data_IF_654228346123
#
_entry.id   IF_654228346123
#
_cell.length_a   1.000
_cell.length_b   1.000
_cell.length_c   1.000
_cell.angle_alpha   90.00
_cell.angle_beta   90.00
_cell.angle_gamma   90.00
#
_symmetry.space_group_name_H-M   'P 1'
#
loop_
_entity.id
_entity.type
_entity.pdbx_description
1 polymer ?
#
# COMPACT_ATOMS: atom_id res chain seq x y z
N UNK A 1 5.96 -6.13 30.46
CA UNK A 1 6.08 -5.81 29.08
C UNK A 1 5.28 -6.02 27.92
N UNK A 2 4.32 -5.50 27.09
CA UNK A 2 3.40 -6.10 26.38
C UNK A 2 3.29 -6.71 25.52
N UNK A 3 3.22 -8.33 25.60
CA UNK A 3 3.42 -8.72 24.43
C UNK A 3 2.84 -8.60 23.03
N UNK A 4 1.95 -7.53 22.76
CA UNK A 4 1.30 -6.70 21.75
C UNK A 4 2.71 -5.85 21.68
N UNK A 5 3.34 -5.09 22.16
CA UNK A 5 4.32 -4.41 21.76
C UNK A 5 5.48 -4.99 20.92
N UNK A 6 6.01 -6.48 21.81
CA UNK A 6 6.77 -7.10 21.04
C UNK A 6 6.24 -7.78 19.91
N UNK A 7 5.35 -8.45 19.80
CA UNK A 7 4.34 -9.06 18.79
C UNK A 7 4.83 -7.93 17.31
N UNK A 8 4.47 -6.92 17.59
CA UNK A 8 4.24 -5.68 16.66
C UNK A 8 5.53 -5.23 16.11
N UNK A 9 6.94 -5.20 17.36
CA UNK A 9 8.15 -4.90 16.91
C UNK A 9 8.64 -6.41 16.26
N UNK A 10 8.55 -7.33 16.23
CA UNK A 10 8.80 -8.56 15.57
C UNK A 10 8.00 -8.25 13.94
N UNK A 11 7.49 -8.18 13.77
CA UNK A 11 6.14 -7.74 12.45
C UNK A 11 7.21 -6.53 11.65
N UNK A 12 7.42 -5.89 12.29
CA UNK A 12 8.13 -4.87 11.89
C UNK A 12 9.65 -5.08 11.45
N UNK A 13 10.20 -5.89 12.06
CA UNK A 13 11.66 -6.28 11.37
C UNK A 13 11.65 -7.29 10.75
N UNK A 14 10.54 -8.78 10.64
CA UNK A 14 10.92 -9.84 9.88
C UNK A 14 9.88 -9.64 8.39
N UNK A 15 8.97 -8.94 8.27
CA UNK A 15 7.65 -8.68 7.27
C UNK A 15 7.07 -9.37 7.64
N UNK A 16 6.03 -9.63 6.81
CA UNK A 16 4.62 -10.64 6.70
C UNK A 16 4.92 -11.76 5.56
N UNK A 17 4.78 -13.16 5.66
CA UNK A 17 4.93 -14.10 4.48
C UNK A 17 3.47 -14.64 4.41
N UNK A 18 3.15 -14.46 3.51
CA UNK A 18 1.68 -15.12 2.66
C UNK A 18 1.96 -16.41 1.79
N UNK A 19 1.81 -17.37 1.83
CA UNK A 19 1.69 -18.90 1.13
C UNK A 19 0.97 -18.66 -0.12
N UNK A 20 0.88 -19.02 -1.32
CA UNK A 20 0.02 -18.51 -2.20
C UNK A 20 0.00 -20.26 -2.47
N UNK A 21 -1.26 -20.26 -3.44
CA UNK A 21 -1.98 -21.78 -3.77
C UNK A 21 -1.43 -21.87 -5.24
N UNK A 22 -0.28 -23.42 -5.26
CA UNK A 22 -0.03 -23.38 -6.63
C UNK A 22 1.44 -22.43 -6.93
N UNK A 23 2.06 -23.35 -8.07
CA UNK A 23 3.55 -22.82 -7.89
C UNK A 23 2.85 -20.97 -8.65
N UNK A 24 3.20 -20.07 -8.01
CA UNK A 24 3.38 -18.70 -8.34
C UNK A 24 4.49 -18.16 -8.64
N UNK A 25 4.81 -18.07 -9.25
CA UNK A 25 6.16 -17.30 -9.96
C UNK A 25 7.41 -18.09 -9.98
N UNK A 26 7.61 -19.53 -10.44
CA UNK A 26 8.41 -20.22 -10.39
C UNK A 26 9.81 -19.61 -10.58
N UNK A 27 10.26 -18.62 -11.41
CA UNK A 27 10.83 -17.85 -11.81
C UNK A 27 11.39 -16.25 -10.75
N UNK A 28 10.63 -16.06 -9.87
CA UNK A 28 10.87 -14.88 -9.22
C UNK A 28 10.94 -15.63 -7.96
N UNK A 29 10.57 -16.50 -7.19
CA UNK A 29 10.29 -16.91 -5.77
C UNK A 29 10.30 -18.36 -6.06
N UNK A 30 11.23 -19.11 -5.88
CA UNK A 30 11.53 -20.25 -5.43
C UNK A 30 10.83 -21.59 -5.00
N UNK A 31 9.88 -20.08 -3.69
CA UNK A 31 8.58 -21.01 -2.94
C UNK A 31 7.93 -20.28 -2.94
N UNK A 32 6.76 -20.87 -3.06
CA UNK A 32 5.46 -20.38 -3.14
C UNK A 32 4.97 -19.10 -2.18
N UNK A 33 5.80 -18.54 -1.62
CA UNK A 33 5.54 -17.58 0.05
C UNK A 33 6.03 -16.05 -0.90
N UNK A 34 5.31 -15.44 -0.68
CA UNK A 34 5.03 -13.85 -1.20
C UNK A 34 5.71 -13.54 0.51
N UNK A 35 6.73 -12.75 0.51
CA UNK A 35 7.49 -11.59 1.98
C UNK A 35 7.12 -10.43 1.60
N UNK A 36 6.48 -9.73 2.39
CA UNK A 36 6.53 -8.24 2.53
C UNK A 36 7.20 -7.93 3.48
N UNK A 37 8.32 -7.03 3.44
CA UNK A 37 9.27 -6.56 4.10
C UNK A 37 8.68 -4.97 4.35
N UNK A 38 8.89 -4.20 5.31
CA UNK A 38 8.66 -2.80 6.06
C UNK A 38 9.35 -2.28 4.62
N UNK A 39 8.30 -1.07 4.27
CA UNK A 39 8.63 -0.73 3.33
C UNK A 39 9.55 0.75 3.26
N UNK A 40 10.50 0.72 2.30
CA UNK A 40 11.11 2.01 1.96
C UNK A 40 10.48 3.37 1.70
N UNK A 41 10.91 4.51 2.37
CA UNK A 41 10.30 5.57 1.70
C UNK A 41 9.76 6.33 0.73
N UNK A 42 10.30 5.51 0.01
CA UNK A 42 10.08 6.05 -1.61
C UNK A 42 8.75 5.11 -1.92
N UNK A 43 8.86 3.59 -1.61
CA UNK A 43 7.95 2.65 -2.19
C UNK A 43 6.51 3.29 -0.97
N UNK A 44 6.67 3.48 -0.23
CA UNK A 44 5.57 4.07 0.91
C UNK A 44 4.72 5.47 0.04
N UNK A 45 6.08 6.59 -0.63
CA UNK A 45 4.96 7.28 -1.35
C UNK A 45 4.50 6.58 -2.57
N UNK A 46 5.23 6.00 -3.26
CA UNK A 46 4.11 5.05 -4.41
C UNK A 46 3.30 4.61 -3.98
N UNK A 47 3.17 3.50 -2.96
CA UNK A 47 1.71 3.35 -2.43
C UNK A 47 0.78 4.15 -1.99
N UNK A 48 0.79 5.32 -1.40
CA UNK A 48 0.06 6.52 -1.39
C UNK A 48 -0.09 7.39 -2.50
N UNK A 49 0.55 6.99 -3.39
CA UNK A 49 0.15 7.86 -5.00
C UNK A 49 -0.96 6.74 -5.02
N UNK A 50 -1.00 5.63 -5.52
CA UNK A 50 -1.76 5.01 -5.58
C UNK A 50 -2.94 4.76 -5.31
N UNK A 51 -2.82 4.75 -3.66
CA UNK A 51 -4.17 4.78 -2.71
C UNK A 51 -5.01 6.17 -2.73
N UNK A 52 -4.31 7.17 -3.19
CA UNK A 52 -4.76 8.64 -3.99
C UNK A 52 -5.41 8.52 -4.73
N UNK A 53 -4.76 8.30 -5.76
CA UNK A 53 -5.18 8.29 -7.29
C UNK A 53 -6.45 7.42 -7.16
N UNK A 54 -6.87 6.34 -6.86
CA UNK A 54 -7.48 5.75 -6.80
C UNK A 54 -8.72 5.57 -6.05
N UNK A 55 -8.85 6.69 -5.05
CA UNK A 55 -9.61 6.21 -3.70
C UNK A 55 -9.58 5.37 -2.58
N UNK A 56 -8.61 4.51 -2.70
CA UNK A 56 -9.11 3.45 -1.98
C UNK A 56 -8.77 3.97 -0.17
N UNK A 57 -8.73 4.55 -0.41
CA UNK A 57 -8.49 5.35 1.69
C UNK A 57 -9.70 5.14 2.29
N UNK A 58 -10.86 4.71 1.73
CA UNK A 58 -12.16 4.42 2.17
C UNK A 58 -12.07 2.40 2.61
N UNK A 59 -11.08 1.97 2.06
CA UNK A 59 -11.43 0.70 1.86
C UNK A 59 -10.08 -0.34 2.92
N UNK A 60 -10.21 0.40 3.96
CA UNK A 60 -9.28 -0.33 4.88
C UNK A 60 -9.95 -1.55 5.61
N UNK A 61 -10.96 -1.97 5.25
CA UNK A 61 -12.18 -2.90 6.65
C UNK A 61 -12.06 -3.69 5.28
N UNK A 62 -12.38 -5.27 5.52
CA UNK A 62 -12.80 -6.22 4.91
C UNK A 62 -14.46 -6.00 4.77
N UNK A 63 -14.99 -5.37 5.77
CA UNK A 63 -16.30 -5.19 5.07
C UNK A 63 -16.70 -4.50 4.16
N UNK A 64 -15.84 -4.06 3.28
CA UNK A 64 -16.09 -2.90 2.27
C UNK A 64 -15.23 -4.10 0.38
N UNK A 65 -15.82 -5.07 0.71
CA UNK A 65 -15.32 -6.17 -0.14
C UNK A 65 -15.67 -6.12 -1.44
N UNK A 66 -16.87 -5.58 -1.55
CA UNK A 66 -17.78 -5.19 -3.06
C UNK A 66 -16.76 -3.88 -3.62
N UNK A 67 -16.43 -2.86 -2.72
CA UNK A 67 -15.78 -1.84 -3.12
C UNK A 67 -14.23 -1.89 -3.64
N UNK A 68 -13.76 -2.84 -2.96
CA UNK A 68 -12.32 -3.31 -2.95
C UNK A 68 -12.53 -4.11 -4.49
N UNK A 69 -13.27 -4.70 -4.58
CA UNK A 69 -13.09 -6.01 -6.02
C UNK A 69 -13.32 -4.90 -6.86
N UNK A 70 -14.02 -3.80 -6.96
CA UNK A 70 -14.38 -2.72 -8.03
C UNK A 70 -12.55 -2.61 -8.73
N UNK A 71 -12.14 -2.06 -7.09
CA UNK A 71 -10.79 -1.60 -7.61
C UNK A 71 -9.45 -2.69 -7.25
N UNK A 72 -9.87 -3.91 -7.95
CA UNK A 72 -8.82 -4.63 -7.33
C UNK A 72 -7.37 -4.58 -8.35
N UNK A 73 -7.59 -3.41 -9.75
CA UNK A 73 -6.35 -3.71 -10.21
C UNK A 73 -5.58 -2.47 -9.42
N UNK A 74 -5.79 -1.02 -8.87
CA UNK A 74 -5.27 -0.68 -7.73
C UNK A 74 -4.31 -1.14 -6.62
N UNK A 75 -5.80 -2.15 -6.46
CA UNK A 75 -5.18 -3.08 -5.24
C UNK A 75 -3.73 -3.67 -5.62
N UNK A 76 -4.00 -4.83 -6.55
CA UNK A 76 -2.75 -5.60 -7.23
C UNK A 76 -1.54 -5.03 -7.17
N UNK A 77 -1.82 -3.07 -7.93
CA UNK A 77 -0.34 -2.61 -7.94
C UNK A 77 0.23 -2.32 -6.95
N UNK A 78 -0.78 -1.78 -5.42
CA UNK A 78 -0.17 -1.78 -4.23
C UNK A 78 0.57 -2.76 -4.03
N UNK A 79 0.01 -4.00 -3.74
CA UNK A 79 0.47 -5.28 -3.28
C UNK A 79 2.19 -5.60 -4.58
N UNK A 80 2.20 -4.94 -5.64
CA UNK A 80 3.37 -5.66 -6.41
C UNK A 80 4.50 -4.20 -6.35
N UNK A 81 4.07 -3.00 -6.16
CA UNK A 81 4.76 -1.80 -5.31
C UNK A 81 5.78 -2.76 -4.00
N UNK A 82 5.08 -2.99 -3.22
CA UNK A 82 5.20 -3.24 -1.70
C UNK A 82 6.20 -4.54 -1.93
N UNK A 83 6.09 -5.48 -2.70
CA UNK A 83 6.70 -6.73 -2.60
C UNK A 83 8.07 -6.21 -3.75
N UNK A 84 8.13 -5.12 -4.81
CA UNK A 84 9.18 -5.17 -5.32
C UNK A 84 10.22 -4.23 -4.13
N UNK A 85 9.64 -3.59 -3.35
CA UNK A 85 10.46 -2.64 -2.51
C UNK A 85 11.17 -2.12 -2.99
N UNK A 86 11.77 -1.61 -3.87
CA UNK A 86 12.92 -0.94 -4.69
C UNK A 86 12.88 0.07 -6.13
N UNK A 87 13.13 1.50 -6.11
CA UNK A 87 12.98 2.18 -7.29
C UNK A 87 13.31 1.50 -8.62
N UNK A 88 14.07 0.92 -8.87
CA UNK A 88 14.66 -0.03 -10.08
C UNK A 88 13.48 -1.23 -10.38
N UNK A 89 12.96 -2.02 -9.65
CA UNK A 89 12.13 -3.14 -9.89
C UNK A 89 10.86 -2.66 -9.85
N UNK A 90 10.49 -1.76 -9.57
CA UNK A 90 9.26 -0.79 -9.72
C UNK A 90 8.71 -0.08 -10.80
N UNK A 91 10.14 0.47 -11.36
CA UNK A 91 10.23 1.44 -12.68
C UNK A 91 10.00 0.28 -13.87
N UNK A 92 10.61 -1.09 -13.42
CA UNK A 92 10.77 -2.48 -14.65
C UNK A 92 9.81 -3.18 -14.55
N UNK A 93 9.39 -3.42 -13.41
CA UNK A 93 8.56 -4.73 -12.80
C UNK A 93 7.18 -4.80 -12.54
N UNK A 94 6.48 -3.90 -11.87
CA UNK A 94 5.54 -3.19 -11.71
C UNK A 94 4.21 -3.83 -12.50
N UNK A 95 4.43 -3.50 -13.64
CA UNK A 95 3.30 -4.07 -14.82
C UNK A 95 3.55 -5.41 -14.86
N UNK A 96 4.12 -5.98 -15.17
CA UNK A 96 4.43 -7.39 -15.05
C UNK A 96 3.80 -8.51 -14.01
N UNK A 97 4.20 -8.25 -12.81
CA UNK A 97 3.93 -8.21 -11.27
C UNK A 97 2.45 -8.39 -10.84
N UNK A 98 2.10 -6.95 -11.43
CA UNK A 98 0.36 -6.70 -11.42
C UNK A 98 -0.12 -7.40 -11.86
N UNK A 99 -0.18 -7.37 -12.93
CA UNK A 99 -0.53 -8.32 -14.03
C UNK A 99 -0.68 -10.16 -13.60
N UNK A 100 0.21 -10.58 -12.77
CA UNK A 100 0.47 -11.70 -12.68
C UNK A 100 0.01 -12.18 -11.28
N UNK A 101 -0.07 -10.96 -10.42
CA UNK A 101 -1.17 -10.99 -9.40
C UNK A 101 -2.70 -11.20 -9.62
N UNK A 102 -2.83 -10.21 -10.89
CA UNK A 102 -4.59 -10.23 -10.82
C UNK A 102 -4.65 -11.66 -11.47
N UNK A 103 -4.23 -12.21 -12.38
CA UNK A 103 -4.38 -13.51 -12.79
C UNK A 103 -4.57 -14.90 -11.93
N UNK A 104 -3.40 -14.54 -10.91
CA UNK A 104 -2.88 -16.09 -10.34
C UNK A 104 -3.06 -16.24 -8.69
N UNK A 105 -3.89 -14.63 -8.31
CA UNK A 105 -3.89 -14.41 -6.77
C UNK A 105 -5.55 -14.84 -6.63
N UNK A 106 -5.87 -15.26 -6.17
CA UNK A 106 -7.77 -15.46 -5.53
C UNK A 106 -7.81 -13.88 -4.93
N UNK A 107 -9.00 -13.03 -5.21
CA UNK A 107 -9.21 -11.50 -4.88
C UNK A 107 -9.17 -11.02 -3.23
N UNK A 108 -9.46 -12.27 -2.57
CA UNK A 108 -9.63 -12.31 -0.89
C UNK A 108 -8.03 -12.54 -0.59
N UNK A 109 -7.42 -13.46 -0.93
CA UNK A 109 -5.98 -13.29 -1.31
C UNK A 109 -5.37 -12.00 -1.18
N UNK A 110 -5.70 -11.16 -2.16
CA UNK A 110 -4.68 -9.92 -2.60
C UNK A 110 -5.07 -9.11 -1.85
N UNK A 111 -6.82 -9.42 -1.37
CA UNK A 111 -7.44 -8.13 -0.32
C UNK A 111 -6.74 -8.18 1.21
N UNK A 112 -6.27 -9.06 1.60
CA UNK A 112 -5.58 -9.51 2.76
C UNK A 112 -5.01 -9.61 2.44
N UNK A 113 -3.82 -9.27 1.84
CA UNK A 113 -2.01 -9.07 1.55
C UNK A 113 -2.28 -8.16 1.94
N UNK A 114 -3.36 -6.59 0.69
CA UNK A 114 -2.82 -5.03 0.69
C UNK A 114 -3.79 -4.40 2.25
N UNK A 115 -4.19 -4.76 2.67
CA UNK A 115 -5.01 -4.78 4.06
C UNK A 115 -3.73 -4.85 5.06
N UNK A 116 -3.13 -6.04 5.50
CA UNK A 116 -1.98 -6.19 5.88
C UNK A 116 -0.53 -5.02 5.64
N UNK A 117 -0.48 -4.92 4.41
CA UNK A 117 0.65 -3.93 4.13
C UNK A 117 0.31 -2.63 4.55
N UNK A 118 -1.21 -2.02 4.62
CA UNK A 118 -1.31 -0.91 4.79
C UNK A 118 -1.42 -0.57 6.37
N UNK A 119 -1.59 -1.88 7.03
CA UNK A 119 -1.90 -1.84 8.47
C UNK A 119 -0.15 -1.66 9.14
N UNK A 120 0.93 -2.42 8.67
CA UNK A 120 2.61 -2.50 8.73
C UNK A 120 2.75 -1.30 8.85
N UNK A 121 2.45 -0.73 7.74
CA UNK A 121 3.59 0.45 7.24
C UNK A 121 2.60 1.97 7.81
N UNK A 122 1.43 1.44 8.37
CA UNK A 122 0.25 2.79 9.27
C UNK A 122 0.62 3.96 8.12
N UNK A 123 -0.17 3.57 6.68
CA UNK A 123 -0.62 4.46 5.60
C UNK A 123 -0.95 5.30 5.67
N UNK A 124 -2.16 5.37 6.56
CA UNK A 124 -2.77 6.15 6.89
C UNK A 124 -2.16 7.34 7.42
N UNK A 125 -1.25 7.21 8.44
CA UNK A 125 -0.58 8.37 9.15
C UNK A 125 0.28 8.91 8.24
N UNK A 126 1.01 8.47 7.26
CA UNK A 126 1.86 8.63 6.62
C UNK A 126 0.80 9.59 5.50
N UNK A 127 0.11 9.31 5.01
CA UNK A 127 -0.85 10.18 3.98
C UNK A 127 -1.57 11.18 4.45
N UNK A 128 -1.86 11.09 5.72
CA UNK A 128 -2.34 12.58 6.23
C UNK A 128 -1.07 13.36 6.69
N UNK A 129 -0.06 13.00 7.31
CA UNK A 129 1.57 13.94 6.97
C UNK A 129 1.48 14.38 5.93
N UNK A 130 1.68 13.79 4.00
CA UNK A 130 1.69 13.70 3.02
C UNK A 130 0.53 15.11 2.88
N UNK A 131 -0.84 14.50 2.98
CA UNK A 131 -1.89 16.03 3.16
C UNK A 131 -1.59 17.05 3.47
N UNK A 132 -1.32 16.97 4.60
CA UNK A 132 -0.90 18.60 5.23
C UNK A 132 0.61 18.97 4.55
N UNK A 133 1.51 17.91 4.30
CA UNK A 133 2.52 18.67 3.65
C UNK A 133 2.04 19.69 2.18
N UNK A 134 1.57 19.29 1.44
CA UNK A 134 1.08 19.27 -0.04
C UNK A 134 -0.18 20.24 0.50
N UNK A 135 -1.40 20.81 1.40
CA UNK A 135 -2.06 21.69 1.53
C UNK A 135 -1.11 22.92 2.03
N UNK A 136 0.21 23.07 2.95
CA UNK A 136 0.84 24.17 3.56
C UNK A 136 2.12 24.55 2.11
N UNK A 137 2.27 23.62 1.64
CA UNK A 137 2.81 23.93 0.13
C UNK A 137 1.76 24.89 -1.00
N UNK A 138 0.71 24.40 -1.23
CA UNK A 138 0.01 24.87 -1.70
C UNK A 138 -0.62 26.06 -1.31
N UNK A 139 -0.38 26.94 -0.21
CA UNK A 139 -0.95 27.47 0.91
C UNK A 139 0.36 28.79 0.54
N UNK A 140 1.67 27.99 0.77
CA UNK A 140 2.53 29.27 0.53
C UNK A 140 2.66 29.84 -0.97
N UNK A 141 2.05 28.92 -2.08
CA UNK A 141 2.10 28.89 -3.09
C UNK A 141 1.34 30.28 -3.55
N UNK A 142 -0.24 30.48 -2.71
CA UNK A 142 -1.36 31.12 -2.83
C UNK A 142 -1.52 31.63 -1.65
N UNK A 143 -0.87 32.50 -1.32
CA UNK A 143 -1.30 33.35 0.01
C UNK A 143 -3.14 33.75 -0.12
N UNK A 144 -3.82 33.93 -0.80
CA UNK A 144 -4.83 34.26 -0.98
C UNK A 144 -5.86 33.07 -0.65
N UNK A 145 -5.69 32.13 -0.17
CA UNK A 145 -6.55 31.21 -0.25
C UNK A 145 -6.82 31.12 1.01
N UNK A 146 -5.96 31.80 2.10
CA UNK A 146 -6.06 31.77 3.72
C UNK A 146 -7.14 32.90 4.07
N UNK A 147 -7.68 33.80 3.59
CA UNK A 147 -8.06 34.96 3.61
C UNK A 147 -9.46 35.20 3.25
N UNK A 148 -10.21 33.94 2.87
CA UNK A 148 -11.81 34.16 2.38
C UNK A 148 -12.87 33.54 3.61
N UNK A 149 -12.01 33.51 5.12
CA UNK A 149 -13.11 33.02 5.82
C UNK A 149 -13.13 34.86 7.01
N UNK A 150 -13.06 35.92 6.88
CA UNK A 150 -13.43 37.04 8.03
C UNK A 150 -13.67 38.11 6.84
N UNK A 151 -15.12 37.58 6.30
CA UNK A 151 -15.76 39.14 5.52
C UNK A 151 -17.37 38.76 5.90
N UNK A 152 -17.52 39.92 7.41
CA UNK A 152 -18.90 39.46 7.49
C UNK A 152 -19.72 38.58 7.44
#
# INVERSE_FOLDING_TARGET
MDARLEAAKRILHRGVRFRLPAPFLKRLFRKNIIEVRPLYPGTILEFATIVLENNLEEATTLSDYAALTKSIKPVARCVAVSILNDERKIKKFTDKLQRKLLWQVPPGLLIKIYVTIAGMNRTADFMNITRYYVLQTLMMMNPNLGQESDGR
#
